data_IF_099407315118
#
_entry.id   IF_099407315118
#
_cell.length_a   1.000
_cell.length_b   1.000
_cell.length_c   1.000
_cell.angle_alpha   90.00
_cell.angle_beta   90.00
_cell.angle_gamma   90.00
#
_symmetry.space_group_name_H-M   'P 1'
#
loop_
_entity.id
_entity.type
_entity.pdbx_description
1 polymer ?
#
# COMPACT_ATOMS: atom_id res chain seq x y z
N UNK A 1 -38.51 12.21 86.87
CA UNK A 1 -38.92 13.12 86.03
C UNK A 1 -38.51 13.32 84.39
N UNK A 2 -39.43 12.93 83.64
CA UNK A 2 -40.80 13.42 83.04
C UNK A 2 -40.49 14.81 82.17
N UNK A 3 -40.71 15.21 80.93
CA UNK A 3 -40.89 14.83 79.73
C UNK A 3 -40.66 15.71 78.39
N UNK A 4 -40.52 14.81 77.57
CA UNK A 4 -41.21 14.53 76.24
C UNK A 4 -41.29 15.50 74.86
N UNK A 5 -41.23 15.37 73.93
CA UNK A 5 -41.44 16.10 72.70
C UNK A 5 -40.55 16.81 72.08
N UNK A 6 -40.17 16.97 70.55
CA UNK A 6 -40.77 16.48 69.38
C UNK A 6 -40.17 16.64 68.42
N UNK A 7 -39.26 16.22 67.51
CA UNK A 7 -40.58 15.49 65.77
C UNK A 7 -39.60 14.81 65.28
N UNK A 8 -40.64 13.60 65.11
CA UNK A 8 -40.55 12.67 63.50
C UNK A 8 -41.17 13.35 62.42
N UNK A 9 -40.25 13.31 61.52
CA UNK A 9 -41.05 12.91 60.35
C UNK A 9 -40.01 12.27 58.99
N UNK A 10 -39.77 11.49 58.60
CA UNK A 10 -39.71 10.51 57.25
C UNK A 10 -38.62 11.08 56.45
N UNK A 11 -37.48 9.91 55.81
CA UNK A 11 -37.75 8.86 54.95
C UNK A 11 -36.71 8.10 54.54
N UNK A 12 -37.65 7.25 54.40
CA UNK A 12 -36.83 5.73 53.63
C UNK A 12 -35.54 5.92 52.48
N UNK A 13 -34.92 4.63 53.07
CA UNK A 13 -34.02 3.88 52.11
C UNK A 13 -33.34 4.45 50.72
N UNK A 14 -32.05 3.62 50.36
CA UNK A 14 -31.20 3.67 49.22
C UNK A 14 -31.11 4.88 48.46
N UNK A 15 -29.86 5.13 48.24
CA UNK A 15 -28.56 4.29 47.51
C UNK A 15 -27.28 4.83 47.22
N UNK A 16 -25.86 4.73 48.09
CA UNK A 16 -24.84 5.17 47.11
C UNK A 16 -23.41 4.02 47.38
N UNK A 17 -23.25 3.77 46.56
CA UNK A 17 -22.51 2.38 46.12
C UNK A 17 -21.18 3.47 46.01
N UNK A 18 -20.18 3.36 47.41
CA UNK A 18 -18.70 3.61 47.22
C UNK A 18 -18.09 2.32 47.01
N UNK A 19 -17.96 1.59 45.34
CA UNK A 19 -17.23 0.78 44.76
C UNK A 19 -15.50 1.26 44.61
N UNK A 20 -14.86 0.58 46.08
CA UNK A 20 -14.04 -0.61 46.02
C UNK A 20 -13.03 0.11 44.52
N UNK A 21 -11.51 0.64 45.05
CA UNK A 21 -10.19 0.91 44.22
C UNK A 21 -9.98 -0.20 44.07
N UNK A 22 -9.99 -0.14 42.30
CA UNK A 22 -10.20 -1.25 41.36
C UNK A 22 -8.12 -0.78 41.11
N UNK A 23 -7.26 -1.96 41.01
CA UNK A 23 -5.95 -1.91 40.60
C UNK A 23 -6.18 -2.32 39.69
N UNK A 24 -6.03 -1.24 38.46
CA UNK A 24 -5.78 -1.53 37.26
C UNK A 24 -4.70 -0.28 36.61
N UNK A 25 -3.39 -0.93 36.49
CA UNK A 25 -2.56 -0.55 35.93
C UNK A 25 -2.80 -0.41 33.99
N UNK A 26 -3.25 1.02 33.92
CA UNK A 26 -3.60 1.56 32.53
C UNK A 26 -2.62 1.01 32.03
N UNK A 27 -2.39 0.00 30.89
CA UNK A 27 -1.16 0.23 29.96
C UNK A 27 -1.45 1.21 29.15
N UNK A 28 -0.10 1.90 28.97
CA UNK A 28 -0.12 3.74 27.97
C UNK A 28 -0.08 2.90 26.88
N UNK A 29 -1.22 2.83 25.91
CA UNK A 29 -1.48 2.44 24.63
C UNK A 29 -1.16 3.70 23.79
N UNK A 30 -0.14 3.31 22.99
CA UNK A 30 -0.14 4.30 21.30
C UNK A 30 -1.54 3.76 20.46
N UNK A 31 -1.29 5.12 19.44
CA UNK A 31 -2.52 4.61 18.93
C UNK A 31 -1.87 3.83 17.68
N UNK A 32 -2.85 3.60 16.68
CA UNK A 32 -2.50 2.60 15.31
C UNK A 32 -1.26 3.01 14.90
N UNK A 33 -0.31 2.12 14.50
CA UNK A 33 1.15 2.53 14.06
C UNK A 33 2.01 3.80 14.75
N UNK A 34 1.91 3.15 15.31
CA UNK A 34 3.01 4.09 16.84
C UNK A 34 3.48 2.93 18.07
N UNK A 35 4.54 2.96 17.96
CA UNK A 35 5.12 2.02 19.47
C UNK A 35 5.59 2.81 20.46
N UNK A 36 5.12 1.81 21.72
CA UNK A 36 5.48 3.20 23.59
C UNK A 36 6.92 2.49 22.95
N UNK A 37 8.01 3.69 23.83
CA UNK A 37 9.19 3.50 24.02
C UNK A 37 8.90 2.95 25.43
N UNK A 38 9.33 1.67 25.79
CA UNK A 38 9.32 0.41 26.42
C UNK A 38 9.69 0.87 28.04
N UNK A 39 10.62 1.98 28.24
CA UNK A 39 10.75 2.41 29.63
C UNK A 39 10.32 4.40 30.09
N UNK A 40 9.50 4.33 28.98
CA UNK A 40 8.72 5.94 29.32
C UNK A 40 7.11 5.89 29.31
N UNK A 41 7.04 6.45 30.51
CA UNK A 41 4.78 6.55 30.19
C UNK A 41 4.96 7.76 29.09
N UNK A 42 4.18 7.29 27.74
CA UNK A 42 4.08 8.07 27.42
C UNK A 42 4.67 8.72 26.39
N UNK A 43 5.71 8.20 25.93
CA UNK A 43 6.16 8.24 24.48
C UNK A 43 5.78 7.33 23.31
N UNK A 44 5.35 8.17 22.18
CA UNK A 44 5.00 6.93 21.22
C UNK A 44 5.73 7.43 20.14
N UNK A 45 6.62 7.16 19.24
CA UNK A 45 7.10 6.90 18.08
C UNK A 45 6.87 6.44 16.92
N UNK A 46 6.28 6.83 15.78
CA UNK A 46 5.98 6.10 14.36
C UNK A 46 6.60 5.02 14.17
N UNK A 47 6.20 4.04 13.46
CA UNK A 47 6.65 2.84 13.84
C UNK A 47 8.01 3.06 12.11
N UNK A 48 8.06 4.00 11.29
CA UNK A 48 8.84 4.29 10.65
C UNK A 48 9.93 4.95 11.43
N UNK A 49 10.57 4.90 12.48
CA UNK A 49 11.24 6.03 13.34
C UNK A 49 11.75 4.80 13.97
N UNK A 50 11.73 3.37 14.01
CA UNK A 50 12.05 2.02 14.73
C UNK A 50 13.24 1.75 13.89
N UNK A 51 14.32 1.60 14.54
CA UNK A 51 15.78 1.74 13.27
C UNK A 51 16.33 2.07 12.32
N UNK A 52 15.96 3.46 12.21
CA UNK A 52 15.88 4.60 11.12
C UNK A 52 17.24 5.10 11.49
N UNK A 53 17.94 4.82 12.15
CA UNK A 53 19.55 5.71 12.60
C UNK A 53 19.38 6.94 13.27
N UNK A 54 17.90 7.73 13.92
CA UNK A 54 18.13 8.78 14.18
C UNK A 54 17.35 8.26 16.07
N UNK A 55 18.06 8.60 16.79
CA UNK A 55 17.73 8.29 18.55
C UNK A 55 16.30 8.99 18.70
N UNK A 56 14.95 8.52 18.72
CA UNK A 56 13.78 9.44 19.11
C UNK A 56 13.24 8.92 20.46
N UNK A 57 13.56 7.60 20.62
CA UNK A 57 13.29 7.27 22.42
C UNK A 57 14.72 7.84 23.18
N UNK A 58 14.04 8.35 24.64
CA UNK A 58 15.13 8.75 25.41
C UNK A 58 15.98 7.71 25.94
N UNK A 59 15.73 6.31 25.52
CA UNK A 59 17.04 5.35 26.21
C UNK A 59 17.75 4.95 24.67
N UNK A 60 17.32 5.66 24.03
CA UNK A 60 17.82 4.83 22.27
C UNK A 60 17.19 3.57 21.63
N UNK A 61 16.07 3.04 22.64
CA UNK A 61 15.45 1.72 22.66
C UNK A 61 15.15 1.81 21.29
N UNK A 62 14.35 2.38 20.65
CA UNK A 62 14.03 2.51 18.92
C UNK A 62 15.53 1.97 18.15
N UNK A 63 16.57 2.22 18.26
CA UNK A 63 17.71 1.87 17.38
C UNK A 63 18.60 0.94 18.67
N UNK A 64 18.27 0.22 19.57
CA UNK A 64 18.99 -1.17 20.40
C UNK A 64 18.12 -2.60 19.70
N UNK A 65 19.32 -3.13 19.49
CA UNK A 65 18.51 -4.90 18.71
C UNK A 65 18.26 -4.87 17.23
N UNK A 66 18.22 -3.87 16.79
CA UNK A 66 17.63 -3.68 15.02
C UNK A 66 19.34 -5.05 14.50
N UNK A 67 18.35 -6.16 14.35
CA UNK A 67 19.16 -7.41 13.38
C UNK A 67 19.15 -6.89 11.95
N UNK A 68 20.50 -7.10 11.75
CA UNK A 68 21.11 -6.67 10.34
C UNK A 68 20.76 -5.31 9.29
N UNK A 69 21.69 -4.41 9.02
CA UNK A 69 21.39 -3.15 8.64
C UNK A 69 20.91 -3.33 7.34
N UNK A 70 20.69 -4.01 6.60
CA UNK A 70 20.33 -4.24 5.10
C UNK A 70 18.83 -5.01 5.24
N UNK A 71 18.22 -5.31 6.28
CA UNK A 71 17.04 -5.26 6.76
C UNK A 71 16.59 -4.11 7.14
N UNK A 72 17.22 -3.52 7.82
CA UNK A 72 16.69 -2.54 8.12
C UNK A 72 15.88 -1.09 7.24
N UNK A 73 16.86 -1.06 5.55
CA UNK A 73 16.57 -0.68 4.47
C UNK A 73 15.72 -1.33 3.95
N UNK A 74 14.97 -2.25 4.27
CA UNK A 74 13.90 -2.78 3.89
C UNK A 74 12.68 -3.36 4.70
N UNK A 75 13.11 -3.13 5.64
CA UNK A 75 11.26 -3.20 6.56
C UNK A 75 10.27 -2.60 6.05
N UNK A 76 9.98 -1.83 4.78
CA UNK A 76 8.99 -1.37 3.77
C UNK A 76 8.70 -2.76 3.24
N UNK A 77 10.00 -3.54 2.79
CA UNK A 77 9.55 -4.59 2.11
C UNK A 77 8.82 -5.96 2.85
N UNK A 78 8.34 -5.61 4.08
CA UNK A 78 8.36 -6.53 4.84
C UNK A 78 7.04 -6.41 5.26
N UNK A 79 6.53 -5.14 5.78
CA UNK A 79 5.64 -4.54 6.29
C UNK A 79 4.68 -3.33 4.86
N UNK A 80 5.14 -3.17 4.53
CA UNK A 80 4.45 -2.74 3.05
C UNK A 80 2.69 -3.37 2.82
N UNK A 81 2.13 -2.75 3.44
CA UNK A 81 0.53 -3.66 2.93
C UNK A 81 0.53 -3.97 1.67
N UNK A 82 -0.36 -5.11 1.45
CA UNK A 82 -0.07 -5.20 0.39
C UNK A 82 -0.75 -4.42 -0.91
N UNK A 83 -0.77 -4.29 -2.52
CA UNK A 83 -0.79 -3.51 -3.39
C UNK A 83 -2.36 -3.15 -3.45
N UNK A 84 -3.08 -4.35 -2.71
CA UNK A 84 -4.42 -3.60 -2.02
C UNK A 84 -4.89 -3.11 -0.77
N UNK A 85 -3.90 -2.98 -0.21
CA UNK A 85 -4.29 -2.19 1.09
C UNK A 85 -3.18 -0.97 1.68
N UNK A 86 -2.47 -0.31 0.73
CA UNK A 86 -2.11 1.02 0.62
C UNK A 86 -2.68 2.04 0.99
N UNK A 87 -3.87 1.65 1.12
CA UNK A 87 -5.29 3.28 1.46
C UNK A 87 -6.28 2.93 2.39
N UNK A 88 -6.22 2.46 3.20
CA UNK A 88 -7.53 2.12 4.03
C UNK A 88 -7.82 3.17 4.81
N UNK A 89 -8.02 4.25 3.94
CA UNK A 89 -8.42 5.51 4.79
C UNK A 89 -9.26 6.80 3.78
N UNK A 90 -9.21 6.08 2.41
CA UNK A 90 -9.77 6.65 1.29
C UNK A 90 -10.77 6.64 0.77
N UNK A 91 -11.58 7.67 0.63
CA UNK A 91 -12.85 7.89 0.03
C UNK A 91 -13.45 7.04 -0.90
N UNK A 92 -14.22 6.33 -0.71
CA UNK A 92 -14.82 4.75 -1.65
C UNK A 92 -15.59 5.23 -2.95
N UNK A 93 -15.64 6.39 -2.89
CA UNK A 93 -16.50 7.23 -3.97
C UNK A 93 -15.41 7.28 -5.35
N UNK A 94 -15.96 7.00 -6.07
CA UNK A 94 -15.01 7.15 -7.76
C UNK A 94 -15.20 9.20 -7.96
N UNK A 95 -13.89 9.49 -7.93
CA UNK A 95 -13.92 10.83 -8.50
C UNK A 95 -13.27 11.09 -10.17
N UNK A 96 -14.18 9.99 -10.90
CA UNK A 96 -13.60 9.70 -12.15
C UNK A 96 -15.02 9.49 -12.58
N UNK A 97 -14.98 10.22 -14.01
CA UNK A 97 -16.01 10.42 -15.03
C UNK A 97 -16.18 8.80 -15.49
N UNK A 98 -16.74 7.62 -15.33
CA UNK A 98 -16.22 6.32 -15.90
C UNK A 98 -17.47 5.95 -15.58
N UNK A 99 -17.64 5.35 -16.73
CA UNK A 99 -19.11 4.56 -17.25
C UNK A 99 -18.59 3.83 -18.03
N UNK A 100 -17.43 2.36 -16.92
CA UNK A 100 -17.07 1.38 -17.87
C UNK A 100 -17.08 -0.16 -16.31
N UNK A 101 -17.24 -0.77 -16.86
CA UNK A 101 -17.08 -2.53 -16.07
C UNK A 101 -16.22 -2.70 -15.36
N UNK A 102 -15.13 -1.80 -15.38
CA UNK A 102 -14.19 -2.06 -14.02
C UNK A 102 -14.74 -0.91 -12.98
N UNK A 103 -14.68 -1.76 -11.65
CA UNK A 103 -14.41 -1.10 -10.36
C UNK A 103 -13.86 0.33 -10.25
N UNK A 104 -14.29 1.50 -10.02
CA UNK A 104 -13.73 3.01 -9.82
C UNK A 104 -13.92 2.86 -8.26
N UNK A 105 -12.58 3.71 -7.61
CA UNK A 105 -12.67 3.72 -6.38
C UNK A 105 -11.13 5.08 -6.31
N UNK A 106 -11.97 5.83 -5.95
CA UNK A 106 -11.19 7.05 -6.35
C UNK A 106 -10.54 7.74 -7.38
N UNK A 107 -9.60 7.79 -7.72
CA UNK A 107 -8.75 7.40 -9.20
C UNK A 107 -8.33 6.18 -9.52
N UNK A 108 -8.44 5.31 -9.04
CA UNK A 108 -8.27 4.11 -8.72
C UNK A 108 -9.02 3.06 -10.31
N UNK A 109 -8.63 2.35 -10.93
CA UNK A 109 -9.71 1.71 -11.79
C UNK A 109 -9.19 0.33 -12.04
N UNK A 110 -9.80 -0.72 -11.43
CA UNK A 110 -9.92 -2.04 -10.93
C UNK A 110 -10.60 -2.83 -12.00
N UNK A 111 -9.66 -3.33 -12.74
CA UNK A 111 -10.83 -4.02 -14.03
C UNK A 111 -9.96 -6.12 -14.01
N UNK A 112 -10.41 -6.24 -12.68
CA UNK A 112 -10.11 -8.06 -12.92
C UNK A 112 -10.87 -8.76 -13.66
N UNK A 113 -10.57 -9.83 -13.79
CA UNK A 113 -10.76 -10.78 -14.83
C UNK A 113 -11.72 -10.45 -16.20
N UNK A 114 -11.96 -9.36 -16.30
CA UNK A 114 -12.63 -8.77 -18.02
C UNK A 114 -12.13 -9.70 -18.93
N UNK A 115 -11.07 -10.41 -18.77
CA UNK A 115 -10.45 -10.88 -20.01
C UNK A 115 -10.33 -9.87 -21.10
N UNK A 116 -9.87 -9.05 -21.14
CA UNK A 116 -8.94 -8.19 -21.60
C UNK A 116 -7.81 -8.71 -22.38
N UNK A 117 -7.69 -8.14 -23.22
CA UNK A 117 -6.38 -8.45 -24.84
C UNK A 117 -6.26 -7.24 -25.02
N UNK A 118 -6.70 -5.95 -24.70
CA UNK A 118 -5.84 -4.53 -24.89
C UNK A 118 -6.57 -3.74 -24.01
N UNK A 119 -6.11 -2.59 -23.48
CA UNK A 119 -6.84 -1.89 -23.17
C UNK A 119 -8.09 -1.16 -23.33
N UNK A 120 -9.09 -0.99 -22.49
CA UNK A 120 -10.24 -0.40 -22.80
C UNK A 120 -10.43 0.74 -23.72
N UNK A 121 -11.15 1.32 -24.83
CA UNK A 121 -11.55 2.52 -25.29
C UNK A 121 -12.05 3.66 -24.27
N UNK A 122 -12.88 2.87 -23.13
CA UNK A 122 -13.51 3.54 -22.37
C UNK A 122 -12.96 4.25 -21.07
N UNK A 123 -11.50 4.30 -21.18
CA UNK A 123 -10.77 4.61 -19.61
C UNK A 123 -11.07 6.25 -20.26
N UNK A 124 -11.30 7.13 -18.83
CA UNK A 124 -11.23 8.36 -18.46
C UNK A 124 -9.85 9.29 -19.15
N UNK A 125 -9.65 10.59 -19.87
CA UNK A 125 -8.46 10.54 -19.95
C UNK A 125 -7.84 11.74 -19.16
N UNK A 126 -8.67 11.80 -17.88
CA UNK A 126 -8.75 12.36 -16.11
C UNK A 126 -7.33 11.70 -15.83
N UNK A 127 -6.90 12.06 -14.47
CA UNK A 127 -5.62 11.62 -13.41
C UNK A 127 -5.97 10.59 -12.88
N UNK A 128 -5.85 9.45 -13.66
CA UNK A 128 -5.68 8.17 -12.94
C UNK A 128 -4.35 7.62 -12.15
N UNK A 129 -4.25 7.66 -11.25
CA UNK A 129 -3.32 7.19 -10.36
C UNK A 129 -3.04 5.37 -10.54
N UNK A 130 -4.53 4.33 -10.13
CA UNK A 130 -3.50 3.17 -10.56
C UNK A 130 -4.54 2.90 -11.81
N UNK A 131 -4.25 1.71 -12.49
CA UNK A 131 -4.57 1.10 -13.03
C UNK A 131 -4.82 -0.68 -12.78
N UNK A 132 -5.65 -1.10 -12.60
CA UNK A 132 -5.09 -3.36 -12.24
C UNK A 132 -6.16 -3.85 -13.11
N UNK A 133 -5.35 -5.07 -14.20
CA UNK A 133 -5.89 -5.34 -15.14
C UNK A 133 -5.80 -7.16 -14.73
N UNK A 134 -5.71 -7.23 -13.53
CA UNK A 134 -5.43 -8.40 -12.92
C UNK A 134 -6.21 -9.66 -13.75
N UNK A 135 -5.82 -10.72 -13.71
CA UNK A 135 -6.56 -11.72 -14.50
C UNK A 135 -7.04 -12.11 -15.82
N UNK A 136 -6.73 -10.78 -16.65
CA UNK A 136 -6.89 -10.72 -18.01
C UNK A 136 -5.97 -11.60 -18.57
N UNK A 137 -5.76 -11.23 -20.73
CA UNK A 137 -5.51 -11.84 -21.22
C UNK A 137 -4.84 -11.56 -22.28
N UNK A 138 -3.68 -10.77 -21.77
CA UNK A 138 -2.53 -10.04 -22.37
C UNK A 138 -1.28 -10.93 -22.45
N UNK A 139 -2.25 -12.02 -23.64
CA UNK A 139 -0.88 -12.76 -24.00
C UNK A 139 0.98 -11.79 -24.54
N UNK A 140 0.33 -10.64 -25.26
CA UNK A 140 1.36 -10.07 -25.91
C UNK A 140 1.33 -8.28 -25.21
N UNK A 141 2.24 -7.80 -25.27
CA UNK A 141 2.38 -6.48 -24.60
C UNK A 141 3.11 -5.66 -25.83
N UNK A 142 2.66 -4.63 -26.78
CA UNK A 142 2.87 -3.87 -27.79
C UNK A 142 2.17 -2.35 -27.86
N UNK A 143 2.85 -1.46 -28.45
CA UNK A 143 2.34 0.04 -28.16
C UNK A 143 0.99 0.06 -28.64
N UNK A 144 0.54 -0.93 -29.55
CA UNK A 144 -1.19 -0.77 -29.36
C UNK A 144 -2.43 -1.20 -28.36
N UNK A 145 -0.82 -2.42 -27.39
CA UNK A 145 -2.42 -2.76 -26.21
C UNK A 145 -2.45 -2.13 -25.81
N UNK A 146 -1.41 -1.15 -25.28
CA UNK A 146 -1.98 0.23 -23.63
C UNK A 146 -2.41 1.37 -24.69
N UNK A 147 -2.62 1.58 -25.64
CA UNK A 147 -2.65 2.90 -26.38
C UNK A 147 -3.49 3.69 -25.75
N UNK A 148 -4.77 3.45 -25.17
CA UNK A 148 -6.04 3.80 -24.48
C UNK A 148 -5.55 3.73 -22.80
N UNK A 149 -4.02 3.38 -22.36
CA UNK A 149 -3.73 4.08 -20.98
C UNK A 149 -3.47 5.54 -20.58
N UNK A 150 -3.74 6.29 -19.96
CA UNK A 150 -3.21 7.40 -19.87
C UNK A 150 -1.35 7.53 -19.59
N UNK A 151 -0.79 8.89 -20.09
CA UNK A 151 -0.04 8.61 -19.78
C UNK A 151 1.01 9.29 -18.59
N UNK A 152 -0.13 9.34 -17.60
CA UNK A 152 0.17 9.96 -16.27
C UNK A 152 0.10 9.02 -15.50
N UNK A 153 -0.21 8.20 -16.00
CA UNK A 153 -0.51 6.43 -14.58
C UNK A 153 0.95 6.59 -13.87
N UNK A 154 0.40 6.08 -12.30
CA UNK A 154 1.70 6.04 -11.52
C UNK A 154 2.12 4.70 -11.48
N UNK A 155 0.70 3.91 -11.09
CA UNK A 155 0.67 2.36 -11.15
C UNK A 155 0.46 1.81 -12.23
N UNK A 156 0.84 0.75 -12.64
CA UNK A 156 0.23 -0.67 -13.82
C UNK A 156 0.51 -1.73 -12.68
N UNK A 157 -0.84 -2.57 -12.85
CA UNK A 157 -1.18 -3.72 -12.37
C UNK A 157 -1.00 -4.74 -13.17
N UNK A 158 -0.38 -5.75 -13.56
CA UNK A 158 -0.42 -6.66 -15.14
C UNK A 158 -0.63 -8.32 -14.35
N UNK A 159 -1.01 -8.59 -13.14
CA UNK A 159 -0.86 -9.57 -12.83
C UNK A 159 -1.35 -10.60 -13.03
N UNK A 160 -1.04 -12.49 -13.29
CA UNK A 160 -2.06 -13.45 -13.57
C UNK A 160 -2.39 -12.95 -15.07
N UNK A 161 -1.69 -12.00 -15.91
CA UNK A 161 -2.25 -11.76 -17.59
C UNK A 161 -2.39 -12.97 -18.68
N UNK A 162 -1.11 -13.51 -17.91
CA UNK A 162 -0.64 -14.70 -19.35
C UNK A 162 0.33 -13.83 -20.25
N UNK A 163 1.18 -13.27 -19.55
CA UNK A 163 1.89 -12.42 -20.69
C UNK A 163 2.98 -13.57 -20.79
N UNK A 164 3.38 -13.57 -22.17
CA UNK A 164 4.31 -14.26 -22.51
C UNK A 164 5.48 -13.03 -23.41
N UNK A 165 4.99 -12.18 -24.02
CA UNK A 165 6.13 -11.35 -24.66
C UNK A 165 5.77 -9.77 -24.52
N UNK A 166 7.02 -8.89 -24.56
CA UNK A 166 6.89 -7.26 -24.12
C UNK A 166 7.22 -7.51 -25.64
N UNK A 167 7.07 -6.26 -26.38
CA UNK A 167 7.65 -4.87 -27.35
C UNK A 167 8.47 -3.93 -26.84
N UNK A 168 9.78 -3.37 -27.13
CA UNK A 168 10.12 -2.79 -27.07
C UNK A 168 9.85 -1.64 -26.50
N UNK A 169 8.77 -1.45 -27.13
CA UNK A 169 7.62 0.27 -27.21
C UNK A 169 6.59 -0.46 -26.42
N UNK A 170 6.61 -1.49 -25.62
CA UNK A 170 5.15 -1.52 -25.13
C UNK A 170 5.11 -0.93 -23.96
N UNK A 171 5.89 0.30 -23.20
CA UNK A 171 5.74 1.03 -21.94
C UNK A 171 5.81 2.75 -22.73
N UNK A 172 6.08 2.65 -23.89
CA UNK A 172 6.31 4.17 -24.56
C UNK A 172 4.66 5.06 -24.19
N UNK A 173 3.82 4.51 -24.13
CA UNK A 173 2.38 5.01 -23.97
C UNK A 173 2.41 5.15 -21.77
N UNK A 174 3.04 4.88 -21.38
CA UNK A 174 2.91 4.73 -19.58
C UNK A 174 4.23 6.02 -19.11
N UNK A 175 4.43 6.39 -19.92
CA UNK A 175 6.19 7.33 -19.84
C UNK A 175 6.44 7.56 -17.91
N UNK A 176 5.83 7.97 -18.01
CA UNK A 176 5.82 8.61 -15.94
C UNK A 176 4.82 7.67 -14.93
N UNK A 177 5.14 6.23 -15.27
CA UNK A 177 4.81 5.16 -14.12
C UNK A 177 6.25 5.14 -13.56
N UNK A 178 5.65 4.77 -12.17
CA UNK A 178 6.73 4.41 -11.65
C UNK A 178 6.93 2.82 -10.88
N UNK A 179 4.95 2.46 -10.62
CA UNK A 179 4.84 1.16 -10.38
C UNK A 179 4.79 0.15 -11.22
N UNK A 180 5.23 -1.16 -11.59
CA UNK A 180 5.06 -2.16 -12.77
C UNK A 180 4.72 -3.51 -11.85
N UNK A 181 3.49 -4.14 -12.05
CA UNK A 181 3.52 -5.29 -11.12
C UNK A 181 3.33 -5.95 -12.56
N UNK A 182 4.32 -7.41 -13.10
CA UNK A 182 3.99 -8.28 -14.02
C UNK A 182 4.38 -9.70 -12.91
N UNK A 183 4.14 -9.83 -11.77
CA UNK A 183 4.18 -10.79 -11.43
C UNK A 183 2.91 -11.87 -11.42
N UNK A 184 3.70 -13.38 -11.84
CA UNK A 184 2.79 -14.62 -12.10
C UNK A 184 2.33 -13.93 -13.52
N UNK A 185 3.40 -13.77 -14.67
CA UNK A 185 2.95 -14.36 -16.28
C UNK A 185 4.03 -15.35 -16.47
N UNK A 186 4.36 -15.63 -17.53
CA UNK A 186 5.08 -16.53 -18.55
C UNK A 186 6.29 -15.65 -19.65
N UNK A 187 6.37 -14.67 -18.89
CA UNK A 187 7.72 -13.71 -19.88
C UNK A 187 8.82 -14.38 -20.14
N UNK A 188 9.38 -14.99 -21.22
CA UNK A 188 10.90 -15.77 -21.17
C UNK A 188 12.04 -14.71 -21.56
N UNK A 189 11.49 -13.78 -22.08
CA UNK A 189 12.39 -12.78 -22.81
C UNK A 189 12.54 -11.02 -22.36
N UNK A 190 13.35 -10.45 -21.80
CA UNK A 190 13.40 -8.56 -22.01
C UNK A 190 14.15 -7.67 -23.35
N UNK A 191 13.25 -7.47 -24.06
CA UNK A 191 14.15 -7.32 -25.48
C UNK A 191 14.73 -5.85 -25.00
N UNK A 192 15.82 -5.41 -25.82
CA UNK A 192 16.85 -4.42 -25.40
C UNK A 192 15.67 -2.65 -25.19
N UNK A 193 16.09 -2.31 -24.55
CA UNK A 193 15.15 -0.44 -24.32
C UNK A 193 13.81 -1.08 -24.14
N UNK A 194 13.25 -1.88 -23.60
CA UNK A 194 12.23 -1.94 -23.33
C UNK A 194 11.19 -0.67 -22.25
N UNK A 195 12.44 -0.06 -21.26
CA UNK A 195 11.81 0.85 -20.57
C UNK A 195 12.61 1.99 -20.52
N UNK A 196 12.90 2.28 -22.25
CA UNK A 196 13.79 3.65 -22.48
C UNK A 196 12.67 5.11 -22.13
N UNK A 197 11.24 4.48 -22.66
CA UNK A 197 10.18 5.63 -22.39
C UNK A 197 9.91 5.69 -20.61
N UNK A 198 9.88 4.52 -19.93
CA UNK A 198 9.51 4.70 -18.83
C UNK A 198 10.65 5.00 -17.83
N UNK A 199 11.26 5.98 -17.54
CA UNK A 199 12.43 6.14 -17.05
C UNK A 199 12.47 6.57 -15.86
N UNK A 200 10.87 6.81 -14.76
CA UNK A 200 11.09 7.18 -13.81
C UNK A 200 10.39 6.03 -13.24
N UNK A 201 10.48 4.48 -13.80
CA UNK A 201 10.71 3.59 -12.91
C UNK A 201 10.99 3.52 -11.78
N UNK A 202 10.50 2.99 -10.49
CA UNK A 202 10.62 2.72 -9.11
C UNK A 202 11.32 1.14 -8.82
N UNK A 203 9.62 0.52 -8.99
CA UNK A 203 9.53 -0.65 -8.69
C UNK A 203 9.01 -1.45 -10.00
N UNK A 204 9.64 -2.56 -9.91
CA UNK A 204 9.64 -3.51 -11.43
C UNK A 204 9.35 -4.94 -10.76
N UNK A 205 8.01 -5.53 -10.25
CA UNK A 205 8.12 -6.97 -9.80
C UNK A 205 8.07 -8.06 -10.73
N UNK A 206 8.52 -8.93 -11.43
CA UNK A 206 8.73 -9.65 -12.09
C UNK A 206 8.48 -11.03 -11.12
N UNK A 207 8.01 -11.28 -10.35
CA UNK A 207 7.92 -12.81 -9.51
C UNK A 207 7.23 -13.87 -10.13
N UNK A 208 7.89 -14.97 -10.06
CA UNK A 208 6.80 -15.95 -10.56
C UNK A 208 6.62 -15.86 -12.36
N UNK A 209 7.52 -15.58 -13.08
CA UNK A 209 7.70 -15.52 -14.71
C UNK A 209 8.53 -16.66 -15.11
N UNK A 210 8.68 -17.01 -16.22
CA UNK A 210 9.42 -18.21 -16.61
C UNK A 210 10.91 -17.35 -17.44
N UNK A 211 11.25 -16.45 -16.80
CA UNK A 211 12.47 -15.16 -17.75
C UNK A 211 13.64 -16.16 -17.39
N UNK A 212 14.27 -16.76 -18.85
CA UNK A 212 15.46 -17.37 -19.45
C UNK A 212 16.76 -16.70 -19.70
N UNK A 213 15.95 -15.01 -20.23
CA UNK A 213 17.44 -14.39 -20.87
C UNK A 213 16.98 -13.20 -20.48
N UNK A 214 17.70 -12.25 -20.22
CA UNK A 214 17.46 -10.39 -20.24
C UNK A 214 18.27 -9.99 -20.73
N UNK A 215 18.02 -9.22 -21.68
CA UNK A 215 18.84 -8.22 -22.77
C UNK A 215 19.85 -7.64 -21.76
N UNK A 216 21.10 -7.25 -22.10
CA UNK A 216 21.77 -5.92 -21.39
C UNK A 216 21.35 -5.17 -21.16
N UNK A 217 20.65 -4.55 -22.34
CA UNK A 217 20.51 -3.51 -22.55
C UNK A 217 18.91 -2.73 -22.08
N UNK A 218 18.39 -3.89 -21.76
CA UNK A 218 16.75 -4.17 -21.13
C UNK A 218 16.55 -2.96 -19.93
N UNK A 219 17.25 -2.88 -19.04
CA UNK A 219 17.76 -1.68 -17.74
C UNK A 219 18.43 -1.02 -17.67
N UNK A 220 19.12 -0.11 -18.97
CA UNK A 220 20.19 0.69 -19.39
C UNK A 220 19.37 2.04 -18.79
N UNK A 221 18.16 2.16 -18.75
CA UNK A 221 17.38 3.85 -18.46
C UNK A 221 16.91 3.52 -17.18
N UNK A 222 16.90 2.70 -16.81
CA UNK A 222 16.05 2.47 -15.16
C UNK A 222 17.03 3.15 -13.80
N UNK A 223 17.29 4.32 -14.11
CA UNK A 223 18.54 4.89 -13.18
C UNK A 223 17.94 5.01 -11.68
N UNK A 224 16.21 4.88 -11.35
CA UNK A 224 15.57 5.16 -10.02
C UNK A 224 14.78 4.09 -9.78
N UNK A 225 15.63 3.24 -10.43
CA UNK A 225 14.82 1.64 -9.88
C UNK A 225 15.19 1.45 -8.28
N UNK A 226 14.39 1.24 -7.58
CA UNK A 226 14.57 0.90 -6.21
C UNK A 226 14.74 -0.40 -5.85
N UNK A 227 13.48 -0.82 -6.83
CA UNK A 227 13.25 -2.52 -6.42
C UNK A 227 12.68 -3.36 -7.50
N UNK A 228 13.22 -4.60 -7.74
CA UNK A 228 13.07 -5.39 -9.33
C UNK A 228 13.02 -6.95 -7.86
#
# INVERSE_FOLDING_TARGET
MLVLIGLLISTTIESEIVKTENLTSAIASCPDGHFLCLNTTNICIHQSKNCDGDVDCPLAEDEDLCDDFLDALHWDSMFRKRPLAEDDHDDETCKLDYNGDCICRHRDLLCHDKNYTKAPDNIPKEFIHLMDFTGNNFKSIGPTTLENIPHHIIKLVLKQCKIEELSAEAFYNVSKMKKLYLDNNRLKYFPSHLFEAANHLEMLLLGYNEISEIHPLAFEHLKGLIEL
#
